data_IF_651709645754
#
_entry.id   IF_651709645754
#
_cell.length_a   1.000
_cell.length_b   1.000
_cell.length_c   1.000
_cell.angle_alpha   90.00
_cell.angle_beta   90.00
_cell.angle_gamma   90.00
#
_symmetry.space_group_name_H-M   'P 1'
#
loop_
_entity.id
_entity.type
_entity.pdbx_description
1 polymer ?
#
# COMPACT_ATOMS: atom_id res chain seq x y z
N UNK A 1 26.38 -53.08 -57.54
CA UNK A 1 25.34 -51.98 -56.95
C UNK A 1 25.86 -50.92 -56.96
N UNK A 2 27.07 -50.74 -56.97
CA UNK A 2 27.07 -49.25 -57.58
C UNK A 2 26.72 -48.18 -58.42
N UNK A 3 27.04 -48.71 -59.71
CA UNK A 3 26.22 -48.01 -60.96
C UNK A 3 25.06 -47.72 -60.79
N UNK A 4 24.02 -48.22 -59.95
CA UNK A 4 22.99 -48.30 -60.15
C UNK A 4 22.43 -46.92 -59.35
N UNK A 5 22.95 -46.98 -58.17
CA UNK A 5 22.92 -45.59 -57.25
C UNK A 5 23.24 -44.69 -57.42
N UNK A 6 24.64 -45.04 -58.58
CA UNK A 6 25.16 -43.17 -59.00
C UNK A 6 24.01 -42.63 -60.31
N UNK A 7 23.78 -43.57 -61.05
CA UNK A 7 22.15 -43.30 -62.26
C UNK A 7 21.42 -42.77 -61.00
N UNK A 8 21.06 -43.45 -59.99
CA UNK A 8 19.60 -42.84 -59.38
C UNK A 8 20.21 -41.44 -59.07
N UNK A 9 21.14 -41.43 -58.00
CA UNK A 9 22.10 -39.76 -58.06
C UNK A 9 21.83 -38.99 -59.37
N UNK A 10 22.33 -39.15 -60.20
CA UNK A 10 22.50 -38.40 -61.49
C UNK A 10 20.88 -37.84 -61.54
N UNK A 11 20.00 -39.03 -61.45
CA UNK A 11 18.51 -38.73 -62.30
C UNK A 11 17.41 -37.86 -60.99
N UNK A 12 18.11 -37.87 -59.54
CA UNK A 12 17.57 -37.20 -58.44
C UNK A 12 18.19 -35.45 -58.65
N UNK A 13 19.29 -35.29 -58.99
CA UNK A 13 20.10 -34.17 -59.36
C UNK A 13 19.39 -33.59 -60.41
N UNK A 14 18.80 -34.31 -61.48
CA UNK A 14 18.28 -33.70 -62.98
C UNK A 14 17.19 -33.08 -62.43
N UNK A 15 16.00 -33.99 -62.05
CA UNK A 15 14.98 -33.93 -61.49
C UNK A 15 15.00 -32.57 -60.40
N UNK A 16 16.01 -32.59 -59.56
CA UNK A 16 15.85 -31.41 -58.49
C UNK A 16 16.47 -30.21 -59.13
N UNK A 17 17.53 -30.17 -60.06
CA UNK A 17 18.07 -29.04 -61.12
C UNK A 17 16.91 -28.46 -61.97
N UNK A 18 15.49 -29.48 -62.66
CA UNK A 18 14.59 -29.41 -63.32
C UNK A 18 13.65 -28.57 -62.37
N UNK A 19 13.39 -28.74 -60.63
CA UNK A 19 12.41 -28.11 -60.16
C UNK A 19 12.94 -27.03 -59.74
N UNK A 20 13.97 -26.98 -59.41
CA UNK A 20 14.68 -25.68 -58.68
C UNK A 20 14.49 -24.83 -59.66
N UNK A 21 14.79 -24.98 -61.10
CA UNK A 21 14.59 -24.38 -62.39
C UNK A 21 13.67 -23.74 -62.91
N UNK A 22 12.13 -24.46 -62.55
CA UNK A 22 11.00 -24.63 -62.96
C UNK A 22 10.53 -22.98 -61.99
N UNK A 23 10.45 -23.70 -60.38
CA UNK A 23 10.45 -22.57 -59.64
C UNK A 23 10.88 -21.05 -59.85
N UNK A 24 11.93 -21.36 -60.34
CA UNK A 24 12.58 -19.74 -60.83
C UNK A 24 12.24 -18.88 -61.67
N UNK A 25 11.75 -20.17 -63.06
CA UNK A 25 11.22 -19.40 -64.37
C UNK A 25 10.21 -18.93 -63.78
N UNK A 26 9.08 -19.82 -62.91
CA UNK A 26 7.46 -19.85 -63.49
C UNK A 26 7.32 -18.25 -62.48
N UNK A 27 7.96 -17.89 -61.74
CA UNK A 27 7.67 -16.67 -60.64
C UNK A 27 8.62 -15.46 -61.04
N UNK A 28 10.08 -15.39 -61.92
CA UNK A 28 10.85 -14.06 -62.44
C UNK A 28 10.29 -13.41 -63.79
N UNK A 29 10.25 -15.13 -64.67
CA UNK A 29 9.85 -14.44 -66.40
C UNK A 29 8.41 -13.61 -66.43
N UNK A 30 7.20 -13.83 -65.15
CA UNK A 30 6.23 -12.84 -65.12
C UNK A 30 6.57 -11.83 -64.93
N UNK A 31 7.27 -11.54 -63.53
CA UNK A 31 7.50 -10.37 -63.27
C UNK A 31 8.40 -9.67 -63.78
N UNK A 32 9.13 -9.88 -64.46
CA UNK A 32 10.36 -9.80 -66.14
C UNK A 32 9.44 -9.01 -66.85
N UNK A 33 8.57 -10.42 -67.33
CA UNK A 33 7.11 -9.78 -68.12
C UNK A 33 6.63 -8.33 -68.17
N UNK A 34 6.07 -8.36 -67.06
CA UNK A 34 4.86 -7.08 -66.90
C UNK A 34 5.87 -5.73 -66.40
N UNK A 35 7.30 -5.83 -66.24
CA UNK A 35 7.87 -5.28 -65.64
C UNK A 35 8.39 -4.13 -67.68
N UNK A 36 9.38 -5.01 -68.36
CA UNK A 36 9.26 -5.03 -69.47
C UNK A 36 8.04 -4.61 -70.34
N UNK A 37 6.77 -4.99 -70.29
CA UNK A 37 5.42 -4.50 -70.80
C UNK A 37 5.43 -3.64 -70.30
N UNK A 38 5.83 -3.02 -69.40
CA UNK A 38 5.20 -1.19 -68.69
C UNK A 38 5.78 -0.30 -69.60
N UNK A 39 7.71 -0.91 -69.45
CA UNK A 39 8.83 -0.16 -70.11
C UNK A 39 8.47 -0.21 -71.34
N UNK A 40 8.16 -1.02 -71.83
CA UNK A 40 8.44 -1.11 -73.63
C UNK A 40 6.56 -0.38 -74.45
N UNK A 41 5.85 -0.26 -73.29
CA UNK A 41 4.37 0.56 -73.33
C UNK A 41 4.17 1.90 -72.43
N UNK A 42 5.62 2.07 -72.30
CA UNK A 42 5.48 3.67 -71.50
C UNK A 42 4.71 5.16 -72.53
N UNK A 43 4.88 4.36 -73.26
CA UNK A 43 4.73 5.72 -73.90
C UNK A 43 2.52 5.88 -74.06
N UNK A 44 2.14 5.03 -74.28
CA UNK A 44 0.66 4.24 -74.05
C UNK A 44 0.40 4.24 -72.57
N UNK A 45 0.97 4.49 -71.16
CA UNK A 45 0.86 4.50 -70.00
C UNK A 45 1.17 6.35 -69.87
N UNK A 46 1.83 7.03 -70.53
CA UNK A 46 2.16 8.21 -70.79
C UNK A 46 1.02 9.01 -71.40
N UNK A 47 0.58 8.41 -72.29
CA UNK A 47 -0.97 8.80 -72.93
C UNK A 47 -2.59 8.81 -72.09
N UNK A 48 -2.51 7.88 -71.35
CA UNK A 48 -3.87 7.49 -70.70
C UNK A 48 -3.74 8.09 -69.12
N UNK A 49 -2.35 8.66 -68.87
CA UNK A 49 -2.59 9.50 -67.97
C UNK A 49 -1.78 10.45 -67.54
N UNK A 50 -0.95 10.95 -68.69
CA UNK A 50 -0.92 12.47 -68.42
C UNK A 50 -1.26 13.35 -69.84
N UNK A 51 -1.95 12.79 -71.12
CA UNK A 51 -2.29 13.33 -72.27
C UNK A 51 -3.58 14.41 -71.48
N UNK A 52 -3.32 15.53 -71.52
CA UNK A 52 -4.67 16.51 -71.31
C UNK A 52 -5.27 16.64 -72.49
N UNK A 53 -6.74 16.06 -72.33
CA UNK A 53 -7.92 15.57 -72.84
C UNK A 53 -9.07 14.94 -72.08
N UNK A 54 -10.05 14.91 -72.60
CA UNK A 54 -10.88 14.08 -71.80
C UNK A 54 -10.89 12.47 -72.12
N UNK A 55 -11.55 11.50 -71.34
CA UNK A 55 -10.79 9.74 -71.56
C UNK A 55 -11.12 9.71 -73.67
N UNK A 56 -12.32 10.29 -73.86
CA UNK A 56 -12.67 9.99 -75.54
C UNK A 56 -11.19 10.47 -76.33
N UNK A 57 -10.88 11.43 -76.36
CA UNK A 57 -9.55 11.77 -76.59
C UNK A 57 -8.45 10.96 -76.43
N UNK A 58 -7.86 10.27 -75.33
CA UNK A 58 -6.91 9.94 -74.97
C UNK A 58 -7.68 8.32 -75.66
N UNK A 59 -8.20 8.16 -75.28
CA UNK A 59 -8.57 6.17 -76.18
C UNK A 59 -8.24 6.61 -77.35
N UNK A 60 -9.30 7.68 -78.43
CA UNK A 60 -8.99 7.77 -79.74
C UNK A 60 -7.56 8.18 -80.54
N UNK A 61 -6.98 8.69 -79.68
CA UNK A 61 -5.42 8.75 -79.88
C UNK A 61 -4.60 7.54 -79.61
N UNK A 62 -5.26 7.04 -78.60
CA UNK A 62 -4.55 5.28 -78.51
C UNK A 62 -4.64 4.36 -79.75
N UNK A 63 -6.12 4.38 -80.67
CA UNK A 63 -6.67 4.03 -81.01
C UNK A 63 -6.15 4.10 -82.50
N UNK A 64 -5.79 4.77 -82.86
CA UNK A 64 -5.18 6.17 -84.00
C UNK A 64 -3.61 5.27 -83.93
N UNK A 65 -3.18 5.13 -82.85
CA UNK A 65 -1.46 4.64 -83.01
C UNK A 65 -1.33 3.44 -83.15
N UNK A 66 -2.58 2.60 -83.14
CA UNK A 66 -2.60 1.02 -83.31
C UNK A 66 -3.62 1.30 -84.85
N UNK A 67 -4.02 1.98 -85.39
CA UNK A 67 -4.84 1.85 -86.68
C UNK A 67 -3.89 1.67 -87.99
N UNK A 68 -2.94 2.90 -87.42
CA UNK A 68 -1.63 2.88 -88.76
C UNK A 68 -0.93 1.72 -88.66
N UNK A 69 -0.54 0.40 -87.72
CA UNK A 69 0.19 -0.28 -87.71
C UNK A 69 -0.42 -1.66 -87.83
N UNK A 70 0.12 -2.55 -89.15
CA UNK A 70 -0.32 -4.11 -89.04
C UNK A 70 -0.44 -4.67 -87.78
N UNK A 71 -1.68 -5.49 -87.62
CA UNK A 71 -1.81 -6.03 -86.08
C UNK A 71 -0.80 -7.22 -85.81
N UNK A 72 -0.37 -7.60 -86.92
CA UNK A 72 1.06 -8.34 -86.64
C UNK A 72 2.38 -7.39 -86.21
N UNK A 73 2.53 -6.39 -86.62
CA UNK A 73 3.39 -5.48 -86.13
C UNK A 73 3.68 -4.90 -84.94
N UNK A 74 1.99 -4.88 -84.08
CA UNK A 74 1.42 -4.69 -83.20
C UNK A 74 1.73 -5.31 -82.14
N UNK A 75 1.10 -7.09 -82.31
CA UNK A 75 1.14 -7.91 -81.72
C UNK A 75 3.28 -8.47 -81.39
N UNK A 76 3.90 -8.03 -82.51
CA UNK A 76 5.33 -9.02 -82.55
C UNK A 76 6.03 -7.68 -81.59
N UNK A 77 5.96 -6.67 -81.91
CA UNK A 77 6.97 -5.27 -81.21
C UNK A 77 6.26 -5.55 -79.84
N UNK A 78 5.25 -5.36 -79.42
CA UNK A 78 4.78 -4.52 -78.33
C UNK A 78 4.60 -5.80 -77.70
N UNK A 79 4.11 -7.12 -77.72
CA UNK A 79 4.20 -8.21 -76.92
C UNK A 79 5.47 -8.86 -76.20
N UNK A 80 5.70 -9.41 -78.30
CA UNK A 80 6.78 -10.44 -78.10
C UNK A 80 8.34 -10.19 -77.84
N UNK A 81 8.72 -8.90 -78.04
CA UNK A 81 9.89 -8.18 -77.70
C UNK A 81 10.06 -8.39 -76.21
N UNK A 82 8.90 -7.85 -75.59
CA UNK A 82 9.10 -7.57 -73.95
C UNK A 82 9.39 -9.44 -73.23
N UNK A 83 8.07 -10.18 -74.06
CA UNK A 83 8.62 -11.34 -73.28
C UNK A 83 9.82 -12.27 -73.88
N UNK A 84 10.60 -12.03 -75.04
CA UNK A 84 12.32 -11.82 -75.05
C UNK A 84 12.84 -11.13 -74.47
N UNK A 85 12.55 -10.21 -73.89
CA UNK A 85 13.70 -9.52 -72.95
C UNK A 85 13.78 -10.11 -71.60
N UNK A 86 12.44 -10.49 -71.48
CA UNK A 86 12.12 -11.09 -70.09
C UNK A 86 12.52 -12.45 -69.55
N UNK A 87 12.81 -13.60 -70.64
CA UNK A 87 13.26 -14.76 -71.14
C UNK A 87 14.80 -14.46 -70.54
N UNK A 88 15.71 -13.68 -71.51
CA UNK A 88 16.65 -13.20 -71.99
C UNK A 88 17.44 -12.85 -70.11
N UNK A 89 16.56 -11.96 -69.58
CA UNK A 89 17.04 -11.12 -68.47
C UNK A 89 16.86 -12.35 -67.29
N UNK A 90 16.06 -13.22 -67.46
CA UNK A 90 15.68 -14.40 -66.40
C UNK A 90 17.16 -15.57 -66.72
N UNK A 91 17.27 -15.24 -67.60
CA UNK A 91 18.87 -16.42 -67.85
C UNK A 91 20.06 -15.33 -67.58
N UNK A 92 20.12 -14.00 -67.61
CA UNK A 92 21.37 -13.18 -67.32
C UNK A 92 21.16 -13.18 -65.92
N UNK A 93 20.08 -12.62 -64.94
CA UNK A 93 20.02 -12.58 -63.64
C UNK A 93 20.56 -12.88 -62.56
N UNK A 94 20.64 -14.66 -62.77
CA UNK A 94 21.37 -15.71 -62.07
C UNK A 94 23.24 -14.87 -62.07
N UNK A 95 23.57 -14.69 -63.24
CA UNK A 95 24.77 -14.63 -63.12
C UNK A 95 25.28 -13.17 -62.85
N UNK A 96 24.44 -12.42 -62.64
CA UNK A 96 24.51 -11.29 -62.23
C UNK A 96 24.26 -10.99 -60.75
N UNK A 97 23.10 -11.94 -60.77
CA UNK A 97 23.18 -11.93 -58.67
C UNK A 97 24.22 -12.92 -58.19
N UNK A 98 24.64 -13.72 -58.52
CA UNK A 98 26.02 -14.30 -58.01
C UNK A 98 27.15 -13.64 -58.63
N UNK A 99 27.32 -12.63 -59.01
CA UNK A 99 28.66 -11.98 -59.50
C UNK A 99 28.23 -10.35 -58.22
N UNK A 100 27.32 -9.99 -57.87
CA UNK A 100 27.29 -8.92 -56.77
C UNK A 100 27.60 -9.86 -55.74
N UNK A 101 26.60 -11.13 -55.30
CA UNK A 101 26.58 -11.87 -53.97
C UNK A 101 28.44 -12.08 -53.82
N UNK A 102 29.79 -12.19 -54.68
CA UNK A 102 30.64 -12.33 -54.60
C UNK A 102 31.50 -11.57 -54.37
N UNK A 103 31.10 -10.27 -54.99
CA UNK A 103 31.91 -8.91 -54.52
C UNK A 103 31.29 -8.52 -52.80
N UNK A 104 30.04 -8.64 -52.75
CA UNK A 104 29.55 -8.29 -51.54
C UNK A 104 29.86 -9.16 -50.02
N UNK A 105 30.81 -10.54 -50.75
CA UNK A 105 30.72 -11.72 -49.94
C UNK A 105 32.06 -11.16 -48.94
N UNK A 106 32.84 -10.78 -50.12
CA UNK A 106 34.30 -10.32 -49.21
C UNK A 106 33.66 -9.30 -48.25
N UNK A 107 33.24 -8.00 -48.49
CA UNK A 107 33.00 -6.88 -48.01
C UNK A 107 31.85 -7.64 -46.58
N UNK A 108 31.59 -8.44 -46.32
CA UNK A 108 30.62 -8.87 -45.33
C UNK A 108 31.63 -9.81 -44.11
N UNK A 109 32.67 -10.76 -45.12
CA UNK A 109 33.26 -11.26 -44.66
C UNK A 109 34.42 -10.31 -43.50
N UNK A 110 34.88 -9.27 -44.25
CA UNK A 110 35.13 -8.07 -43.58
C UNK A 110 34.76 -7.59 -42.72
N UNK A 111 33.72 -7.14 -42.42
CA UNK A 111 32.57 -7.02 -41.68
C UNK A 111 32.60 -7.54 -40.35
N UNK A 112 32.61 -9.49 -40.83
CA UNK A 112 32.01 -9.74 -39.51
C UNK A 112 33.37 -10.14 -38.66
N UNK A 113 34.28 -10.16 -39.58
CA UNK A 113 36.16 -10.19 -38.73
C UNK A 113 36.20 -9.00 -37.87
N UNK A 114 35.88 -7.33 -38.33
CA UNK A 114 36.11 -6.92 -37.75
C UNK A 114 35.47 -6.51 -36.47
N UNK A 115 33.95 -7.23 -36.51
CA UNK A 115 33.19 -7.44 -35.68
C UNK A 115 33.97 -8.41 -34.46
N UNK A 116 34.09 -9.20 -35.15
CA UNK A 116 34.75 -10.40 -34.13
C UNK A 116 36.10 -9.89 -33.34
N UNK A 117 36.99 -9.37 -33.76
CA UNK A 117 37.69 -8.80 -33.55
C UNK A 117 37.61 -7.16 -32.16
N UNK A 118 36.28 -6.27 -32.90
CA UNK A 118 35.70 -5.63 -31.64
C UNK A 118 35.20 -6.33 -30.29
N UNK A 119 34.71 -7.55 -30.71
CA UNK A 119 34.34 -8.14 -29.80
C UNK A 119 35.15 -8.66 -28.69
N UNK A 120 36.40 -9.17 -29.41
CA UNK A 120 37.35 -9.89 -28.37
C UNK A 120 38.20 -8.89 -27.78
N UNK A 121 38.13 -7.43 -28.45
CA UNK A 121 38.98 -6.19 -27.93
C UNK A 121 38.52 -5.83 -26.55
N UNK A 122 36.50 -5.85 -26.78
CA UNK A 122 35.76 -5.53 -25.85
C UNK A 122 36.10 -6.17 -24.50
N UNK A 123 35.98 -7.80 -24.81
CA UNK A 123 36.20 -8.83 -23.77
C UNK A 123 37.65 -8.84 -23.29
N UNK A 124 39.11 -8.31 -23.57
CA UNK A 124 39.78 -7.62 -23.16
C UNK A 124 39.71 -6.70 -21.93
N UNK A 125 39.34 -5.66 -22.82
CA UNK A 125 38.77 -4.63 -21.74
C UNK A 125 38.50 -4.49 -20.59
N UNK A 126 36.76 -5.76 -20.73
CA UNK A 126 36.50 -5.80 -19.36
C UNK A 126 37.15 -6.61 -18.77
N UNK A 127 37.71 -7.33 -18.64
CA UNK A 127 39.25 -8.32 -17.66
C UNK A 127 39.93 -7.81 -17.47
N UNK A 128 40.39 -6.80 -18.59
CA UNK A 128 41.76 -5.71 -17.45
C UNK A 128 41.04 -4.62 -16.68
N UNK A 129 39.63 -4.59 -16.90
CA UNK A 129 38.97 -3.32 -15.81
C UNK A 129 38.58 -4.37 -14.60
N UNK A 130 37.98 -5.65 -14.87
CA UNK A 130 37.56 -6.13 -13.52
C UNK A 130 39.19 -6.91 -12.87
N UNK A 131 39.79 -7.12 -13.78
CA UNK A 131 41.92 -7.46 -12.70
C UNK A 131 42.25 -5.95 -12.29
N UNK A 132 41.80 -4.57 -12.55
CA UNK A 132 42.13 -3.39 -12.23
C UNK A 132 41.28 -3.22 -11.11
N UNK A 133 39.84 -3.07 -11.20
CA UNK A 133 38.89 -3.35 -10.34
C UNK A 133 38.78 -4.28 -8.78
N UNK A 134 39.11 -5.07 -8.97
CA UNK A 134 39.70 -6.34 -7.67
C UNK A 134 41.21 -6.11 -7.30
N UNK A 135 42.18 -5.19 -7.91
CA UNK A 135 43.07 -5.04 -7.27
C UNK A 135 43.93 -5.70 -6.91
N UNK A 136 44.21 -6.47 -7.99
CA UNK A 136 45.19 -8.05 -8.40
C UNK A 136 44.93 -9.46 -7.26
N UNK A 137 44.01 -8.93 -6.69
CA UNK A 137 42.84 -10.33 -5.66
C UNK A 137 43.31 -11.40 -7.16
N UNK A 138 43.88 -12.74 -6.57
CA UNK A 138 43.69 -13.65 -6.98
C UNK A 138 42.61 -13.94 -7.05
N UNK A 139 42.27 -15.29 -7.98
CA UNK A 139 40.96 -16.24 -7.83
C UNK A 139 40.66 -16.37 -6.70
N UNK A 140 42.13 -16.97 -6.20
CA UNK A 140 41.87 -17.92 -5.10
C UNK A 140 41.88 -17.09 -3.62
N UNK A 141 42.01 -15.30 -3.92
CA UNK A 141 41.57 -14.58 -2.44
C UNK A 141 39.93 -14.65 -2.59
N UNK A 142 39.40 -14.41 -3.87
CA UNK A 142 37.90 -14.60 -4.42
C UNK A 142 37.06 -15.15 -3.65
N UNK A 143 37.97 -16.75 -3.93
CA UNK A 143 37.08 -17.88 -3.81
C UNK A 143 37.57 -17.71 -1.95
N UNK A 144 38.75 -17.33 -1.40
CA UNK A 144 38.67 -16.95 -0.08
C UNK A 144 37.70 -16.41 0.70
N UNK A 145 37.61 -15.05 -0.26
CA UNK A 145 36.49 -14.18 0.32
C UNK A 145 35.15 -14.89 -0.17
N UNK A 146 34.57 -15.55 -0.50
CA UNK A 146 33.75 -16.00 -0.93
C UNK A 146 33.14 -16.94 0.41
N UNK A 147 34.37 -17.68 0.96
CA UNK A 147 33.64 -18.94 1.76
C UNK A 147 33.50 -18.25 3.08
N UNK A 148 34.23 -17.14 3.49
CA UNK A 148 34.49 -16.73 4.72
C UNK A 148 32.77 -15.62 4.10
N UNK A 149 32.26 -15.23 3.66
CA UNK A 149 31.09 -14.66 3.65
C UNK A 149 29.75 -15.85 3.47
N UNK A 150 30.02 -16.94 3.28
CA UNK A 150 29.27 -17.89 3.32
C UNK A 150 29.13 -18.79 4.97
N UNK A 151 30.27 -18.51 5.56
CA UNK A 151 30.30 -18.69 7.23
C UNK A 151 29.64 -17.80 7.66
N UNK A 152 30.12 -16.54 7.83
CA UNK A 152 29.10 -15.39 8.35
C UNK A 152 27.83 -15.57 8.00
N UNK A 153 27.00 -15.78 6.77
CA UNK A 153 26.13 -16.23 6.41
C UNK A 153 25.58 -16.68 7.57
N UNK A 154 26.12 -18.04 7.22
CA UNK A 154 25.35 -19.46 8.19
C UNK A 154 24.87 -18.87 9.46
N UNK A 155 26.25 -18.70 10.33
CA UNK A 155 26.56 -17.92 11.33
C UNK A 155 25.44 -16.94 11.69
N UNK A 156 25.02 -16.05 10.92
CA UNK A 156 23.62 -14.87 10.94
C UNK A 156 22.74 -15.67 10.56
N UNK A 157 22.25 -16.69 9.99
CA UNK A 157 21.01 -17.27 9.72
C UNK A 157 20.99 -18.20 11.05
N UNK A 158 22.19 -18.77 11.87
CA UNK A 158 21.67 -19.21 12.74
C UNK A 158 21.36 -18.50 14.34
N UNK A 159 21.58 -16.88 14.14
CA UNK A 159 21.80 -16.03 15.26
C UNK A 159 19.96 -15.80 14.84
N UNK A 160 19.85 -15.65 13.84
CA UNK A 160 17.99 -15.05 13.33
C UNK A 160 17.10 -16.41 14.16
N UNK A 161 17.62 -17.65 13.58
CA UNK A 161 16.37 -18.82 14.27
C UNK A 161 16.67 -18.51 15.90
N UNK A 162 17.65 -18.65 16.49
CA UNK A 162 17.75 -17.98 18.06
C UNK A 162 17.25 -16.91 18.73
N UNK A 163 17.13 -15.76 17.55
CA UNK A 163 16.63 -14.97 17.73
C UNK A 163 14.98 -14.31 17.73
N UNK A 164 14.79 -15.58 16.62
CA UNK A 164 13.24 -16.22 16.40
C UNK A 164 12.16 -17.09 17.53
N UNK A 165 13.33 -18.04 18.22
CA UNK A 165 12.90 -18.61 18.73
C UNK A 165 12.35 -17.89 20.64
N UNK A 166 13.23 -16.69 20.26
CA UNK A 166 13.38 -16.23 22.04
C UNK A 166 12.09 -14.84 21.57
N UNK A 167 11.87 -15.09 20.62
CA UNK A 167 10.60 -13.89 20.72
C UNK A 167 9.40 -14.73 20.55
N UNK A 168 9.51 -15.94 20.25
CA UNK A 168 8.71 -16.68 20.30
C UNK A 168 7.66 -16.88 21.60
N UNK A 169 9.24 -17.38 22.66
CA UNK A 169 9.07 -17.68 24.15
C UNK A 169 7.92 -16.03 24.77
N UNK A 170 9.11 -15.26 24.44
CA UNK A 170 8.35 -13.78 24.98
C UNK A 170 6.89 -13.79 24.79
N UNK A 171 6.38 -13.88 23.30
CA UNK A 171 5.28 -13.71 22.99
C UNK A 171 4.35 -14.75 23.85
N UNK A 172 4.49 -15.33 24.19
CA UNK A 172 4.23 -16.70 24.83
C UNK A 172 3.92 -15.97 26.52
N UNK A 173 5.04 -15.59 27.19
CA UNK A 173 5.44 -15.19 28.63
C UNK A 173 3.99 -14.10 28.55
N UNK A 174 3.58 -12.86 27.11
CA UNK A 174 3.24 -11.71 27.47
C UNK A 174 1.92 -12.61 27.54
N UNK A 175 1.36 -13.16 26.45
CA UNK A 175 0.16 -13.72 26.44
C UNK A 175 -0.16 -14.15 27.67
N UNK A 176 0.50 -15.04 28.53
CA UNK A 176 0.35 -15.37 29.79
C UNK A 176 -0.02 -14.34 30.90
N UNK A 177 0.92 -13.20 30.89
CA UNK A 177 0.65 -12.44 31.55
C UNK A 177 -0.67 -11.16 31.50
N UNK A 178 -0.82 -10.94 30.30
CA UNK A 178 -1.99 -10.42 29.74
C UNK A 178 -3.07 -11.56 30.36
N UNK A 179 -3.17 -12.50 30.14
CA UNK A 179 -4.14 -13.42 30.83
C UNK A 179 -4.60 -13.53 32.39
N UNK A 180 -3.22 -13.55 33.17
CA UNK A 180 -3.52 -13.16 34.43
C UNK A 180 -3.51 -12.10 34.99
N UNK A 181 -3.40 -10.61 34.57
CA UNK A 181 -4.23 -9.40 34.42
C UNK A 181 -5.39 -9.43 34.04
N UNK A 182 -5.65 -10.27 33.24
CA UNK A 182 -7.52 -10.20 33.20
C UNK A 182 -8.73 -11.13 33.87
N UNK A 183 -7.62 -12.06 34.59
CA UNK A 183 -8.09 -12.78 35.88
C UNK A 183 -8.24 -11.54 37.19
N UNK A 184 -6.66 -10.95 37.32
CA UNK A 184 -7.00 -10.19 38.85
C UNK A 184 -8.16 -9.09 38.66
N UNK A 185 -7.84 -8.72 37.22
CA UNK A 185 -9.45 -7.41 37.03
C UNK A 185 -10.72 -8.47 37.52
N UNK A 186 -11.21 -8.97 36.97
CA UNK A 186 -11.82 -9.61 36.83
C UNK A 186 -12.22 -10.27 38.76
N UNK A 187 -11.30 -10.38 39.86
CA UNK A 187 -11.44 -10.89 41.08
C UNK A 187 -11.55 -9.07 41.73
N UNK A 188 -11.01 -7.97 40.94
CA UNK A 188 -10.82 -7.17 41.87
C UNK A 188 -12.51 -6.40 41.65
N UNK A 189 -13.17 -6.58 40.64
CA UNK A 189 -14.42 -6.43 39.74
C UNK A 189 -15.43 -7.13 41.04
N UNK A 190 -15.38 -8.36 40.95
CA UNK A 190 -16.28 -9.37 41.63
C UNK A 190 -16.27 -9.08 43.47
N UNK A 191 -14.64 -8.58 44.10
CA UNK A 191 -14.50 -8.14 45.36
C UNK A 191 -15.16 -6.79 45.70
N UNK A 192 -15.26 -5.24 44.68
CA UNK A 192 -15.71 -4.38 44.75
C UNK A 192 -17.41 -4.74 44.58
N UNK A 193 -17.85 -5.45 43.71
CA UNK A 193 -19.17 -5.75 43.99
C UNK A 193 -19.98 -6.34 45.20
N UNK A 194 -18.86 -6.98 45.55
CA UNK A 194 -19.37 -7.80 46.99
C UNK A 194 -19.18 -6.71 48.46
N UNK A 195 -18.55 -5.84 48.51
CA UNK A 195 -18.43 -4.06 49.11
C UNK A 195 -19.93 -3.47 49.04
N UNK A 196 -20.06 -3.24 47.74
CA UNK A 196 -21.13 -3.09 47.52
C UNK A 196 -22.45 -3.20 48.35
N UNK A 197 -22.77 -4.83 48.08
CA UNK A 197 -23.38 -5.20 48.24
C UNK A 197 -23.80 -5.72 50.02
N UNK A 198 -22.60 -5.11 50.54
CA UNK A 198 -22.53 -5.28 51.98
C UNK A 198 -22.19 -3.60 52.64
N UNK A 199 -22.17 -2.84 51.78
CA UNK A 199 -23.06 -1.54 51.78
C UNK A 199 -24.19 -1.47 51.62
N UNK A 200 -24.85 -2.10 50.91
CA UNK A 200 -26.43 -1.34 50.79
C UNK A 200 -26.93 -2.60 52.52
N UNK A 201 -26.64 -3.68 52.19
CA UNK A 201 -27.04 -4.05 53.80
C UNK A 201 -27.01 -2.83 55.01
N UNK A 202 -25.76 -2.35 54.88
CA UNK A 202 -25.70 -1.57 56.24
C UNK A 202 -26.49 -0.33 56.23
N UNK A 203 -26.83 0.63 54.99
CA UNK A 203 -27.57 1.26 54.43
C UNK A 203 -28.94 1.06 54.71
N UNK A 204 -29.39 0.05 54.84
CA UNK A 204 -30.87 -0.29 55.21
C UNK A 204 -30.93 -0.82 56.66
N UNK A 205 -29.88 -1.24 57.00
CA UNK A 205 -29.36 -1.05 58.65
C UNK A 205 -29.59 0.31 59.12
N UNK A 206 -28.90 1.54 58.37
CA UNK A 206 -29.55 2.72 58.96
C UNK A 206 -30.42 2.93 59.03
N UNK A 207 -31.20 2.80 57.79
CA UNK A 207 -32.43 3.11 57.50
C UNK A 207 -33.61 2.94 58.46
N UNK A 208 -33.51 1.61 59.13
CA UNK A 208 -34.35 0.90 59.58
C UNK A 208 -34.20 1.80 61.23
N UNK A 209 -32.62 2.04 61.86
CA UNK A 209 -32.43 2.77 63.31
C UNK A 209 -33.02 4.08 62.94
N UNK A 210 -32.99 4.50 61.67
CA UNK A 210 -33.62 6.08 62.37
C UNK A 210 -34.75 6.26 61.85
N UNK A 211 -35.51 5.26 61.25
CA UNK A 211 -37.06 4.71 61.47
C UNK A 211 -37.33 4.73 62.92
N UNK A 212 -37.04 3.85 63.76
CA UNK A 212 -37.16 3.81 65.07
C UNK A 212 -36.83 5.29 66.06
N UNK A 213 -35.98 6.15 65.23
CA UNK A 213 -35.17 7.07 65.98
C UNK A 213 -36.29 8.21 65.68
N UNK A 214 -37.38 7.88 64.31
CA UNK A 214 -37.95 9.03 64.18
C UNK A 214 -39.48 9.37 65.38
N UNK A 215 -39.61 8.09 66.15
CA UNK A 215 -40.37 7.61 67.30
C UNK A 215 -39.89 7.84 68.36
N UNK A 216 -38.78 8.27 69.08
CA UNK A 216 -37.98 8.47 69.84
C UNK A 216 -38.18 9.98 70.21
N UNK A 217 -38.58 9.90 71.43
CA UNK A 217 -38.34 11.64 72.09
C UNK A 217 -37.33 12.65 71.81
N UNK A 218 -37.99 14.16 71.94
CA UNK A 218 -36.55 14.69 71.37
C UNK A 218 -35.70 15.35 72.27
N UNK A 219 -35.49 14.86 73.27
CA UNK A 219 -33.96 14.82 73.44
C UNK A 219 -32.61 13.39 73.05
N UNK A 220 -33.90 12.58 72.85
CA UNK A 220 -32.80 11.34 72.56
C UNK A 220 -32.36 11.55 71.12
N UNK A 221 -33.04 12.15 69.87
CA UNK A 221 -32.86 12.59 68.80
C UNK A 221 -31.57 13.58 68.52
N UNK A 222 -31.43 14.24 69.87
CA UNK A 222 -29.69 15.40 69.56
C UNK A 222 -28.40 14.90 70.17
N UNK A 223 -28.93 13.50 70.79
CA UNK A 223 -27.60 12.95 70.79
C UNK A 223 -27.11 11.97 70.02
N UNK A 224 -28.27 11.34 68.95
CA UNK A 224 -27.96 10.29 68.18
C UNK A 224 -27.63 10.91 67.23
N UNK A 225 -27.80 12.70 66.98
CA UNK A 225 -26.98 13.69 65.84
C UNK A 225 -25.37 13.92 66.44
N UNK A 226 -25.38 14.27 67.35
CA UNK A 226 -23.80 14.71 67.94
C UNK A 226 -23.37 12.91 67.78
N UNK A 227 -23.50 11.73 68.14
CA UNK A 227 -23.06 10.66 67.81
C UNK A 227 -22.56 10.66 66.25
N UNK A 228 -23.63 10.74 65.07
CA UNK A 228 -23.31 11.04 63.83
C UNK A 228 -22.35 12.04 63.66
N UNK A 229 -22.39 13.31 63.78
CA UNK A 229 -21.50 13.89 63.62
C UNK A 229 -19.64 13.58 64.41
N UNK A 230 -19.49 13.14 65.45
CA UNK A 230 -18.59 12.47 66.39
C UNK A 230 -18.11 11.37 64.87
N UNK A 231 -18.99 10.71 64.39
CA UNK A 231 -18.40 9.35 63.98
C UNK A 231 -17.82 9.88 62.48
N UNK A 232 -18.80 11.16 61.64
CA UNK A 232 -18.00 11.86 60.54
C UNK A 232 -17.14 12.54 60.85
N UNK A 233 -16.73 12.87 62.09
CA UNK A 233 -15.42 13.65 62.53
C UNK A 233 -14.80 12.21 62.51
N UNK A 234 -14.25 11.49 63.38
CA UNK A 234 -13.31 10.04 63.21
C UNK A 234 -13.28 9.96 61.72
N UNK A 235 -14.08 9.66 60.95
CA UNK A 235 -13.79 9.12 59.13
C UNK A 235 -13.11 9.96 58.89
N UNK A 236 -13.15 11.64 59.12
CA UNK A 236 -12.86 12.54 58.17
C UNK A 236 -11.49 12.67 59.02
N UNK A 237 -10.67 11.90 60.29
CA UNK A 237 -9.27 12.14 60.11
C UNK A 237 -8.46 11.17 59.40
N UNK A 238 -9.15 10.20 58.92
CA UNK A 238 -8.30 9.20 58.65
C UNK A 238 -8.04 9.46 56.64
N UNK A 239 -6.80 9.69 56.18
CA UNK A 239 -6.34 10.18 55.19
C UNK A 239 -6.45 9.31 53.69
N UNK A 240 -7.23 8.12 54.15
CA UNK A 240 -7.68 7.12 53.03
C UNK A 240 -8.70 7.09 52.54
N UNK A 241 -9.63 7.89 53.20
CA UNK A 241 -11.04 7.70 52.72
C UNK A 241 -11.08 8.66 51.01
N UNK A 242 -11.24 8.15 50.34
CA UNK A 242 -11.38 9.00 48.56
C UNK A 242 -12.47 10.05 49.03
N UNK A 243 -12.43 11.03 48.42
CA UNK A 243 -13.61 12.06 48.86
C UNK A 243 -14.76 11.70 47.86
N UNK A 244 -14.86 10.91 47.09
CA UNK A 244 -15.49 10.69 45.86
C UNK A 244 -17.09 9.45 46.88
N UNK A 245 -16.82 8.96 47.99
CA UNK A 245 -17.44 8.22 48.76
C UNK A 245 -17.98 8.70 49.69
N UNK A 246 -17.81 9.92 50.27
CA UNK A 246 -18.34 10.73 50.87
C UNK A 246 -18.91 11.99 49.95
N UNK A 247 -19.20 12.25 48.84
CA UNK A 247 -19.82 12.52 48.04
C UNK A 247 -21.15 11.87 47.21
N UNK A 248 -20.93 10.76 47.31
CA UNK A 248 -22.13 10.09 46.99
C UNK A 248 -22.86 9.38 47.94
N UNK A 249 -22.19 9.51 49.16
CA UNK A 249 -23.31 9.02 50.83
C UNK A 249 -24.40 10.51 50.98
N UNK A 250 -23.38 11.41 50.26
CA UNK A 250 -24.29 12.89 50.54
C UNK A 250 -24.94 12.87 49.49
N UNK A 251 -24.69 12.36 48.08
CA UNK A 251 -25.63 12.71 46.82
C UNK A 251 -27.11 11.62 46.95
N UNK A 252 -26.82 10.58 47.80
CA UNK A 252 -27.73 9.46 47.52
C UNK A 252 -29.38 9.82 48.56
N UNK A 253 -28.88 10.63 48.97
CA UNK A 253 -30.22 10.85 50.11
C UNK A 253 -30.85 12.11 50.75
N UNK A 254 -30.25 13.19 50.23
CA UNK A 254 -30.82 14.92 50.50
C UNK A 254 -31.32 15.41 48.98
N UNK A 255 -32.60 15.32 49.11
CA UNK A 255 -33.44 15.64 47.42
C UNK A 255 -34.40 16.73 48.11
N UNK A 256 -34.06 17.60 49.56
CA UNK A 256 -34.37 18.12 50.14
C UNK A 256 -33.88 17.94 51.51
N UNK A 257 -33.21 19.21 52.37
CA UNK A 257 -33.30 18.85 53.64
C UNK A 257 -32.96 20.08 54.14
N UNK A 258 -33.33 20.96 55.24
CA UNK A 258 -34.14 22.29 56.00
C UNK A 258 -33.35 22.52 57.28
N UNK A 259 -32.58 22.84 57.16
CA UNK A 259 -31.47 23.18 58.27
C UNK A 259 -32.28 24.04 59.44
N UNK A 260 -33.26 24.12 60.69
CA UNK A 260 -33.60 25.00 61.66
C UNK A 260 -32.61 25.96 61.86
N UNK A 261 -32.18 26.95 61.52
CA UNK A 261 -31.24 28.13 61.60
C UNK A 261 -31.03 28.66 63.09
N UNK A 262 -32.36 28.28 64.06
CA UNK A 262 -32.87 29.05 65.29
C UNK A 262 -31.69 28.60 66.54
N UNK A 263 -30.74 27.48 66.38
CA UNK A 263 -29.83 26.55 67.67
C UNK A 263 -28.61 27.02 67.05
N UNK A 264 -28.19 27.47 66.11
CA UNK A 264 -26.51 27.35 65.86
C UNK A 264 -25.99 28.83 65.19
N UNK A 265 -26.78 29.89 65.04
CA UNK A 265 -26.24 30.55 64.22
C UNK A 265 -25.55 32.04 65.33
N UNK A 266 -25.55 31.67 66.83
CA UNK A 266 -24.52 32.17 68.12
C UNK A 266 -23.34 32.74 67.49
N UNK A 267 -22.78 31.13 66.74
CA UNK A 267 -21.51 31.52 66.63
C UNK A 267 -20.89 31.45 65.22
N UNK A 268 -19.98 33.16 65.36
CA UNK A 268 -19.49 33.70 64.11
C UNK A 268 -18.65 32.72 63.05
N UNK A 269 -18.27 31.69 63.50
CA UNK A 269 -16.92 30.96 62.64
C UNK A 269 -17.68 30.42 61.89
N UNK A 270 -18.93 29.86 61.77
CA UNK A 270 -19.88 29.30 60.61
C UNK A 270 -20.57 29.94 59.34
N UNK A 271 -20.63 31.54 59.52
CA UNK A 271 -21.04 32.05 58.57
C UNK A 271 -19.20 32.13 57.44
N UNK A 272 -18.37 32.34 58.03
CA UNK A 272 -17.66 32.48 56.79
C UNK A 272 -17.25 31.45 56.16
N UNK A 273 -16.98 30.36 56.61
CA UNK A 273 -16.66 29.29 56.22
C UNK A 273 -17.48 28.13 55.56
N UNK A 274 -19.05 28.42 55.80
CA UNK A 274 -20.01 27.82 54.64
C UNK A 274 -20.28 27.81 53.79
N UNK A 275 -20.31 29.41 53.18
CA UNK A 275 -20.34 30.23 52.00
C UNK A 275 -19.02 30.09 51.29
N UNK A 276 -17.48 29.59 51.58
CA UNK A 276 -16.24 28.55 51.09
C UNK A 276 -16.93 27.33 50.62
N UNK A 277 -17.16 26.52 51.66
CA UNK A 277 -18.46 25.31 51.33
C UNK A 277 -19.15 24.31 50.64
N UNK A 278 -19.92 25.94 50.27
CA UNK A 278 -21.30 25.68 49.41
C UNK A 278 -20.60 26.30 47.93
N UNK A 279 -19.33 26.86 47.72
CA UNK A 279 -19.04 27.43 46.43
C UNK A 279 -18.26 26.40 45.92
N UNK A 280 -17.85 25.08 46.19
CA UNK A 280 -17.58 23.70 45.62
C UNK A 280 -18.34 23.31 44.95
N UNK A 281 -19.50 23.08 45.84
CA UNK A 281 -20.16 22.07 45.54
C UNK A 281 -21.74 22.02 44.65
N UNK A 282 -21.40 23.31 44.07
CA UNK A 282 -22.54 23.79 42.86
C UNK A 282 -24.06 23.77 43.30
N UNK A 283 -24.46 24.03 44.62
CA UNK A 283 -25.47 23.78 44.97
C UNK A 283 -26.02 25.09 45.32
N UNK A 284 -26.88 25.73 45.20
CA UNK A 284 -27.95 26.95 45.51
C UNK A 284 -28.30 27.27 46.59
N UNK A 285 -28.34 27.78 47.52
CA UNK A 285 -28.74 28.35 48.49
C UNK A 285 -29.89 29.40 48.21
N UNK A 286 -31.15 29.02 48.95
CA UNK A 286 -32.32 29.88 49.58
C UNK A 286 -32.42 29.82 50.52
N UNK A 287 -32.61 30.80 51.20
CA UNK A 287 -32.11 31.36 52.43
C UNK A 287 -34.23 31.98 52.88
N UNK A 288 -35.00 31.08 53.55
CA UNK A 288 -36.41 31.60 53.09
C UNK A 288 -36.42 31.33 55.15
N UNK A 289 -37.31 32.75 55.50
CA UNK A 289 -37.55 32.90 57.20
C UNK A 289 -37.33 31.72 58.19
N UNK A 290 -36.02 32.03 57.82
CA UNK A 290 -35.02 30.98 59.42
C UNK A 290 -35.06 29.22 58.89
N UNK A 291 -34.84 29.44 57.64
CA UNK A 291 -34.30 27.74 56.94
C UNK A 291 -33.46 28.24 55.78
N UNK A 292 -32.85 27.25 55.65
CA UNK A 292 -31.92 27.36 54.10
C UNK A 292 -32.31 26.10 53.66
N UNK A 293 -32.64 26.19 52.23
CA UNK A 293 -32.82 25.22 51.50
C UNK A 293 -31.66 25.27 50.65
N UNK A 294 -31.12 23.81 50.33
CA UNK A 294 -29.95 24.05 49.46
C UNK A 294 -30.43 22.46 48.82
N UNK A 295 -30.29 23.18 47.29
CA UNK A 295 -31.32 22.61 46.01
C UNK A 295 -29.96 22.15 44.90
N UNK A 296 -29.69 20.75 45.30
CA UNK A 296 -28.95 20.12 44.47
C UNK A 296 -29.31 19.75 42.83
N UNK A 297 -28.36 20.29 42.24
CA UNK A 297 -28.30 20.69 40.33
C UNK A 297 -27.38 19.75 40.00
N UNK A 298 -28.23 18.82 39.75
CA UNK A 298 -27.38 17.41 38.56
C UNK A 298 -26.22 17.81 38.26
N UNK A 299 -24.60 17.61 38.85
CA UNK A 299 -23.67 17.22 37.50
C UNK A 299 -23.78 16.76 36.88
N UNK A 300 -24.17 16.81 35.52
CA UNK A 300 -24.11 16.26 34.18
C UNK A 300 -22.47 15.92 34.06
N UNK A 301 -22.18 14.82 33.64
CA UNK A 301 -20.72 14.23 33.75
C UNK A 301 -20.98 13.52 32.43
N UNK A 302 -20.62 14.95 31.55
CA UNK A 302 -19.53 15.01 30.30
C UNK A 302 -18.58 14.25 29.89
N UNK A 303 -18.34 13.40 29.50
CA UNK A 303 -17.32 12.72 29.04
C UNK A 303 -16.47 13.34 28.55
N UNK A 304 -14.93 13.56 29.06
CA UNK A 304 -13.49 14.20 29.25
C UNK A 304 -13.49 15.30 28.86
N UNK A 305 -13.17 16.06 29.39
CA UNK A 305 -12.80 17.65 29.84
C UNK A 305 -12.93 18.36 30.83
N UNK A 306 -11.92 18.51 32.05
CA UNK A 306 -12.33 19.36 33.25
C UNK A 306 -12.88 20.73 32.76
N UNK A 307 -14.03 20.96 33.17
CA UNK A 307 -14.37 22.39 33.20
C UNK A 307 -13.23 23.32 33.50
N UNK A 308 -13.53 24.56 32.73
CA UNK A 308 -12.72 25.96 33.06
C UNK A 308 -12.76 26.34 34.58
N UNK A 309 -13.46 25.81 35.30
CA UNK A 309 -14.24 26.08 37.04
C UNK A 309 -13.13 25.13 37.61
N UNK A 310 -13.19 23.71 37.24
CA UNK A 310 -12.62 22.37 37.57
C UNK A 310 -11.24 22.87 37.70
N UNK A 311 -10.91 23.20 36.57
CA UNK A 311 -9.22 23.45 36.36
C UNK A 311 -8.76 24.68 37.31
N UNK A 312 -9.12 25.75 38.06
CA UNK A 312 -9.08 26.72 38.65
C UNK A 312 -8.93 26.11 40.16
N UNK A 313 -10.23 25.00 40.98
CA UNK A 313 -10.13 24.45 41.64
C UNK A 313 -9.25 23.51 42.15
N UNK A 314 -8.98 22.52 41.17
CA UNK A 314 -7.18 22.48 41.47
C UNK A 314 -5.95 22.66 41.20
N UNK A 315 -6.03 23.88 40.60
CA UNK A 315 -4.94 25.42 40.88
C UNK A 315 -4.99 25.60 42.10
N UNK A 316 -5.90 26.18 42.53
CA UNK A 316 -6.27 26.63 44.13
C UNK A 316 -5.95 25.42 45.07
N UNK A 317 -6.21 24.44 44.99
CA UNK A 317 -5.59 23.31 45.80
C UNK A 317 -3.75 22.75 45.96
N UNK A 318 -3.57 23.09 44.62
CA UNK A 318 -2.30 22.46 44.23
C UNK A 318 -1.17 23.74 44.90
N UNK A 319 -2.04 24.98 45.16
CA UNK A 319 -0.98 26.21 45.73
C UNK A 319 -1.06 26.34 46.97
N UNK A 320 -2.05 26.05 47.56
CA UNK A 320 -2.54 26.05 49.28
C UNK A 320 -2.08 24.94 49.70
N UNK A 321 -1.79 23.85 49.31
CA UNK A 321 -1.14 22.36 49.85
C UNK A 321 -0.37 21.92 49.75
N UNK A 322 0.80 22.40 49.05
CA UNK A 322 2.15 22.01 48.62
C UNK A 322 2.16 20.89 47.95
N UNK A 323 1.45 20.20 47.07
CA UNK A 323 1.00 19.24 46.79
C UNK A 323 2.23 19.16 45.39
N UNK A 324 3.03 18.50 45.27
CA UNK A 324 3.42 18.64 43.82
C UNK A 324 2.24 17.99 43.04
N UNK A 325 2.88 18.18 41.68
CA UNK A 325 1.98 17.79 40.36
C UNK A 325 2.22 16.34 40.14
#
# INVERSE_FOLDING_TARGET
MEIKEAFDVIKETKEDFKNVLLERLRLPIINYYIFFLIIYNWDIIVMLFFFKGNAELRIEKVKNLYENYNFLFVLNWRMLVPLIYSFISCMIFPYVSSFIERKLKSTNENRIKDFFDLEEEKAKREKDILFTRNGNKTITQLIDDKEKLNIIKENLETDIRKLEVESSSLKTIKLNLDTEIDDYKTTVLNLNNQIYQQYEIYLDLIIIDTSIIQNVSKPFKNNIYELFAYILKELNNDDQIEDSFLINVINLKLKDFYINTNSYFEDSWLQNDSDKIFKGLSVSKIIEKNKIRINNREIITSKWGLSKTGKKVLEYCMNNYNLSA
#
